data_IF_961194921742
#
_entry.id   IF_961194921742
#
_cell.length_a   1.000
_cell.length_b   1.000
_cell.length_c   1.000
_cell.angle_alpha   90.00
_cell.angle_beta   90.00
_cell.angle_gamma   90.00
#
_symmetry.space_group_name_H-M   'P 1'
#
loop_
_entity.id
_entity.type
_entity.pdbx_description
1 polymer ?
#
# COMPACT_ATOMS: atom_id res chain seq x y z
N UNK A 1 11.32 21.61 41.32
CA UNK A 1 10.94 22.35 40.63
C UNK A 1 9.68 21.49 39.92
N UNK A 2 8.47 21.79 40.31
CA UNK A 2 7.52 21.40 39.81
C UNK A 2 6.27 21.80 40.71
N UNK A 3 5.20 22.86 39.58
CA UNK A 3 3.66 23.41 40.49
C UNK A 3 3.28 23.28 39.23
N UNK A 4 2.03 22.33 39.00
CA UNK A 4 0.88 22.64 38.40
C UNK A 4 0.19 24.07 39.00
N UNK A 5 -0.31 24.87 37.81
CA UNK A 5 -1.04 26.01 37.85
C UNK A 5 -1.80 26.03 36.88
N UNK A 6 -3.23 25.43 37.30
CA UNK A 6 -4.66 26.11 37.21
C UNK A 6 -4.85 27.23 37.42
N UNK A 7 -5.47 28.02 36.10
CA UNK A 7 -6.20 28.78 36.61
C UNK A 7 -7.58 28.97 36.04
N UNK A 8 -8.57 28.40 36.95
CA UNK A 8 -9.22 29.66 37.50
C UNK A 8 -10.01 30.53 36.62
N UNK A 9 -11.47 29.30 36.17
CA UNK A 9 -12.60 30.21 35.76
C UNK A 9 -13.05 30.71 36.32
N UNK A 10 -13.38 32.37 36.16
CA UNK A 10 -13.70 33.49 36.83
C UNK A 10 -15.05 33.94 35.90
N UNK A 11 -16.42 33.36 36.35
CA UNK A 11 -17.56 34.14 36.33
C UNK A 11 -17.47 35.46 36.48
N UNK A 12 -17.88 36.53 35.62
CA UNK A 12 -17.83 38.00 36.38
C UNK A 12 -19.39 38.04 35.12
N UNK A 13 -20.57 37.91 36.03
CA UNK A 13 -21.59 38.47 35.42
C UNK A 13 -21.40 40.10 35.96
N UNK A 14 -21.46 40.37 35.03
CA UNK A 14 -21.83 42.11 34.66
C UNK A 14 -23.44 42.21 34.13
N UNK A 15 -23.91 42.65 34.39
CA UNK A 15 -25.19 43.38 33.74
C UNK A 15 -24.57 44.86 33.89
N UNK A 16 -25.38 45.91 32.60
CA UNK A 16 -25.55 46.92 32.73
C UNK A 16 -25.27 48.06 32.15
N UNK A 17 -25.61 49.01 31.41
CA UNK A 17 -25.68 50.25 31.07
C UNK A 17 -25.31 50.43 29.45
N UNK A 18 -26.17 50.54 28.47
CA UNK A 18 -25.82 50.52 27.00
C UNK A 18 -24.46 52.10 26.40
N UNK A 19 -23.89 51.79 25.19
CA UNK A 19 -23.78 53.04 24.59
C UNK A 19 -23.54 52.11 23.26
N UNK A 20 -24.09 52.09 22.18
CA UNK A 20 -24.12 51.99 20.94
C UNK A 20 -23.06 52.89 20.65
N UNK A 21 -21.54 51.93 20.29
CA UNK A 21 -20.95 52.44 19.31
C UNK A 21 -20.99 51.36 18.34
N UNK A 22 -21.60 51.47 17.15
CA UNK A 22 -21.23 51.02 16.25
C UNK A 22 -19.86 50.68 15.67
N UNK A 23 -19.95 49.11 16.05
CA UNK A 23 -18.64 48.19 15.87
C UNK A 23 -18.97 47.85 14.32
N UNK A 24 -18.09 47.54 13.46
CA UNK A 24 -18.22 46.70 12.28
C UNK A 24 -18.18 45.48 12.57
N UNK A 25 -19.30 44.89 12.20
CA UNK A 25 -19.64 43.24 12.60
C UNK A 25 -18.13 42.70 12.02
N UNK A 26 -17.53 41.93 12.38
CA UNK A 26 -16.24 41.32 11.78
C UNK A 26 -17.15 40.09 11.00
N UNK A 27 -17.33 40.78 9.43
CA UNK A 27 -17.82 39.43 8.46
C UNK A 27 -16.87 38.03 9.07
N UNK A 28 -17.43 36.94 8.72
CA UNK A 28 -17.21 35.45 8.61
C UNK A 28 -16.21 36.03 7.61
N UNK A 29 -15.17 35.93 7.96
CA UNK A 29 -14.11 35.57 6.78
C UNK A 29 -14.61 34.14 6.24
N UNK A 30 -14.68 34.37 4.85
CA UNK A 30 -14.96 33.06 4.36
C UNK A 30 -14.24 32.08 4.36
N UNK A 31 -14.29 30.92 5.07
CA UNK A 31 -12.97 29.71 5.43
C UNK A 31 -12.88 29.70 4.03
N UNK A 32 -11.42 30.28 3.55
CA UNK A 32 -10.63 29.92 2.12
C UNK A 32 -10.95 28.32 2.14
N UNK A 33 -11.55 27.75 1.11
CA UNK A 33 -11.82 27.02 0.45
C UNK A 33 -10.69 26.44 0.32
N UNK A 34 -9.82 25.43 1.34
CA UNK A 34 -8.40 24.79 0.96
C UNK A 34 -8.33 24.48 -0.48
N UNK A 35 -7.98 24.81 -1.54
CA UNK A 35 -7.99 23.88 -2.75
C UNK A 35 -7.63 22.46 -2.81
N UNK A 36 -8.63 21.92 -2.51
CA UNK A 36 -7.82 20.77 -2.84
C UNK A 36 -7.21 20.10 -3.99
N UNK A 37 -6.02 19.81 -3.88
CA UNK A 37 -5.43 19.36 -5.09
C UNK A 37 -6.16 18.07 -5.60
N UNK A 38 -6.84 17.67 -6.60
CA UNK A 38 -7.27 16.62 -7.25
C UNK A 38 -6.15 15.76 -8.18
N UNK A 39 -6.03 14.65 -8.12
CA UNK A 39 -5.77 14.06 -9.27
C UNK A 39 -6.62 13.06 -9.99
N UNK A 40 -5.99 12.56 -11.09
CA UNK A 40 -7.27 11.45 -11.98
C UNK A 40 -7.59 10.34 -10.99
N UNK A 41 -7.05 10.44 -9.86
CA UNK A 41 -7.27 9.03 -8.68
C UNK A 41 -8.29 9.42 -7.74
N UNK A 42 -8.23 11.13 -7.46
CA UNK A 42 -8.89 11.45 -6.44
C UNK A 42 -8.34 12.70 -5.71
N UNK A 43 -8.38 13.21 -4.64
CA UNK A 43 -7.73 13.93 -3.89
C UNK A 43 -6.63 13.22 -3.72
N UNK A 44 -5.45 14.41 -3.79
CA UNK A 44 -4.14 14.00 -4.01
C UNK A 44 -3.05 13.89 -1.96
N UNK A 45 -4.37 14.08 -0.97
CA UNK A 45 -4.00 14.00 0.32
C UNK A 45 -4.19 12.26 0.79
N UNK A 46 -5.46 11.67 0.19
CA UNK A 46 -5.77 10.52 -0.06
C UNK A 46 -5.48 9.52 -0.74
N UNK A 47 -4.93 9.98 -2.04
CA UNK A 47 -4.24 8.98 -2.67
C UNK A 47 -2.61 9.07 -2.10
N UNK A 48 -1.90 10.05 -1.81
CA UNK A 48 -0.60 9.86 -1.25
C UNK A 48 -0.61 8.80 0.29
N UNK A 49 -2.06 9.26 1.35
CA UNK A 49 -2.19 8.23 2.05
C UNK A 49 -2.06 7.12 2.13
N UNK A 50 -3.04 6.64 1.45
CA UNK A 50 -3.40 5.28 0.40
C UNK A 50 -1.95 4.83 0.32
N UNK A 51 -1.06 5.05 -1.03
CA UNK A 51 -0.01 4.78 -1.44
C UNK A 51 1.40 4.39 -0.45
N UNK A 52 0.89 5.80 0.57
CA UNK A 52 1.84 5.19 1.97
C UNK A 52 1.78 4.59 2.83
N UNK A 53 0.44 3.74 2.75
CA UNK A 53 0.11 2.53 3.22
C UNK A 53 0.05 1.49 2.63
N UNK A 54 0.39 1.41 1.57
CA UNK A 54 0.56 -0.11 0.78
C UNK A 54 1.76 -0.54 0.62
N UNK A 55 3.25 1.15 0.80
CA UNK A 55 4.02 0.97 0.11
C UNK A 55 4.86 -0.33 1.26
N UNK A 56 5.24 -0.63 2.36
CA UNK A 56 5.48 -1.83 3.17
C UNK A 56 4.79 -2.81 2.73
N UNK A 57 3.93 -3.28 2.67
CA UNK A 57 3.61 -4.31 1.79
C UNK A 57 3.81 -4.57 0.33
N UNK A 58 4.16 -3.49 -0.50
CA UNK A 58 5.00 -4.39 -1.64
C UNK A 58 6.68 -4.37 -1.65
N UNK A 59 7.18 -3.93 -0.47
CA UNK A 59 8.04 -3.87 0.12
C UNK A 59 8.84 -5.11 0.65
N UNK A 60 7.90 -5.51 1.42
CA UNK A 60 7.89 -6.69 1.94
C UNK A 60 7.78 -8.02 0.86
N UNK A 61 6.65 -7.89 0.14
CA UNK A 61 6.70 -8.80 -0.95
C UNK A 61 7.79 -9.10 -2.16
N UNK A 62 8.20 -7.60 -2.46
CA UNK A 62 9.40 -7.93 -3.18
C UNK A 62 10.58 -8.52 -2.60
N UNK A 63 10.85 -8.03 -0.88
CA UNK A 63 11.97 -8.30 -0.06
C UNK A 63 12.15 -10.70 -0.20
N UNK A 64 10.27 -10.59 0.03
CA UNK A 64 10.29 -12.16 -0.06
C UNK A 64 10.69 -13.03 -1.21
N UNK A 65 10.31 -11.99 -2.53
CA UNK A 65 10.62 -12.26 -4.13
C UNK A 65 11.97 -12.45 -4.08
N UNK A 66 13.32 -11.85 -3.66
CA UNK A 66 14.37 -11.63 -4.04
C UNK A 66 15.45 -12.64 -2.97
N UNK A 67 14.65 -13.01 -1.53
CA UNK A 67 14.72 -14.47 -1.32
C UNK A 67 14.52 -15.57 -1.19
N UNK A 68 14.00 -15.63 -2.31
CA UNK A 68 12.97 -16.58 -3.36
C UNK A 68 13.80 -17.00 -4.34
N UNK A 69 14.40 -16.12 -4.77
CA UNK A 69 15.49 -15.98 -6.19
C UNK A 69 16.96 -16.24 -5.97
N UNK A 70 17.30 -15.87 -4.79
CA UNK A 70 18.42 -16.36 -4.59
C UNK A 70 18.23 -17.41 -3.74
N UNK A 71 17.67 -18.26 -3.68
CA UNK A 71 18.00 -20.07 -3.31
C UNK A 71 17.99 -20.82 -4.57
N UNK A 72 17.80 -20.25 -5.56
CA UNK A 72 18.05 -20.81 -7.41
C UNK A 72 19.32 -20.48 -7.31
N UNK A 73 20.77 -19.93 -6.89
CA UNK A 73 22.03 -20.27 -6.50
C UNK A 73 22.94 -19.45 -7.65
N UNK A 74 24.13 -19.48 -7.70
CA UNK A 74 24.90 -19.09 -8.66
C UNK A 74 25.23 -20.11 -10.27
N UNK A 75 24.35 -22.00 -9.53
CA UNK A 75 24.42 -22.81 -10.98
C UNK A 75 22.98 -22.53 -11.88
N UNK A 76 22.16 -21.41 -11.44
CA UNK A 76 21.35 -21.00 -12.24
C UNK A 76 20.30 -22.58 -12.23
N UNK A 77 20.34 -23.77 -11.52
CA UNK A 77 19.57 -24.98 -11.08
C UNK A 77 19.07 -24.82 -9.59
N UNK A 78 17.46 -24.31 -9.52
CA UNK A 78 16.62 -24.30 -8.69
C UNK A 78 16.87 -26.22 -8.21
N UNK A 79 16.87 -26.88 -7.21
CA UNK A 79 16.06 -27.95 -7.04
C UNK A 79 14.83 -27.71 -6.06
N UNK A 80 13.77 -28.52 -6.21
CA UNK A 80 12.49 -28.48 -5.32
C UNK A 80 12.95 -28.48 -4.45
N UNK A 81 13.84 -28.69 -3.59
CA UNK A 81 14.35 -28.68 -2.20
C UNK A 81 14.66 -27.44 -1.46
N UNK A 82 15.36 -26.92 -2.46
CA UNK A 82 15.51 -25.51 -1.91
C UNK A 82 14.86 -24.34 -2.07
N UNK A 83 14.02 -24.75 -3.26
CA UNK A 83 12.96 -23.73 -3.22
C UNK A 83 11.78 -23.68 -2.02
N UNK A 84 11.70 -25.05 -1.88
CA UNK A 84 10.42 -25.32 -0.86
C UNK A 84 10.99 -24.71 0.42
N UNK A 85 12.29 -24.75 0.71
CA UNK A 85 13.12 -23.95 2.19
C UNK A 85 12.94 -22.78 1.98
N UNK A 86 13.30 -22.18 1.01
CA UNK A 86 13.08 -20.59 0.98
C UNK A 86 11.64 -20.14 0.59
N UNK A 87 10.88 -20.59 0.38
CA UNK A 87 9.20 -20.14 0.28
C UNK A 87 8.50 -20.45 1.47
N UNK A 88 9.12 -21.96 2.06
CA UNK A 88 8.80 -22.02 3.80
C UNK A 88 8.78 -20.93 4.65
N UNK A 89 10.29 -19.89 4.45
CA UNK A 89 10.88 -18.83 5.13
C UNK A 89 9.54 -17.63 4.68
N UNK A 90 9.40 -17.80 3.52
CA UNK A 90 8.65 -17.12 3.00
C UNK A 90 6.79 -16.80 3.11
N UNK A 91 6.46 -17.81 3.46
CA UNK A 91 5.21 -18.11 3.78
C UNK A 91 4.29 -17.75 4.76
N UNK A 92 5.24 -17.76 6.04
CA UNK A 92 3.80 -16.77 7.15
C UNK A 92 4.14 -15.45 6.82
N UNK A 93 5.44 -14.85 6.59
CA UNK A 93 5.32 -13.56 6.27
C UNK A 93 4.44 -12.97 4.89
N UNK A 94 4.31 -13.83 4.12
CA UNK A 94 3.56 -13.15 2.71
C UNK A 94 1.92 -13.59 3.51
N UNK A 95 1.59 -14.78 4.07
CA UNK A 95 0.39 -14.77 5.19
C UNK A 95 -0.17 -13.65 5.86
N UNK A 96 0.77 -13.37 6.79
CA UNK A 96 0.74 -11.94 7.31
C UNK A 96 0.76 -10.94 7.06
N UNK A 97 0.97 -9.87 5.47
CA UNK A 97 1.52 -9.21 4.81
C UNK A 97 -0.24 -9.33 3.83
N UNK A 98 -0.73 -10.39 3.32
CA UNK A 98 -1.78 -10.64 2.90
C UNK A 98 -3.31 -9.87 3.85
N UNK A 99 -2.95 -10.66 5.34
CA UNK A 99 -4.07 -10.28 6.09
C UNK A 99 -4.07 -8.86 6.65
N UNK A 100 -2.88 -8.20 6.67
CA UNK A 100 -2.30 -6.93 7.14
C UNK A 100 -2.99 -5.97 5.73
N UNK A 101 -2.92 -6.32 4.51
CA UNK A 101 -3.29 -5.75 2.96
C UNK A 101 -4.60 -5.43 3.07
N UNK A 102 -4.91 -6.52 3.47
CA UNK A 102 -6.81 -6.72 3.53
C UNK A 102 -7.73 -5.61 4.42
N UNK A 103 -6.64 -5.18 5.22
CA UNK A 103 -7.65 -4.33 6.34
C UNK A 103 -7.27 -2.97 5.77
N UNK A 104 -6.97 -2.39 4.19
CA UNK A 104 -6.53 -1.41 3.82
C UNK A 104 -7.91 -0.76 2.96
N UNK A 105 -8.53 -0.21 3.12
CA UNK A 105 -9.66 0.46 2.17
C UNK A 105 -8.74 1.21 1.10
N UNK A 106 -9.37 1.22 -0.34
CA UNK A 106 -8.32 1.94 -1.34
C UNK A 106 -9.64 3.18 -1.73
N UNK A 107 -9.19 4.19 -1.94
CA UNK A 107 -9.82 5.19 -2.55
C UNK A 107 -10.46 4.46 -3.84
N UNK A 108 -11.52 4.48 -3.99
CA UNK A 108 -12.78 4.11 -5.43
C UNK A 108 -11.69 3.87 -6.59
N UNK A 109 -11.26 4.57 -7.24
CA UNK A 109 -10.39 4.61 -8.28
C UNK A 109 -9.02 4.09 -8.23
N UNK A 110 -8.76 3.88 -6.95
CA UNK A 110 -7.22 2.74 -6.88
C UNK A 110 -8.09 1.46 -6.05
N UNK A 111 -9.17 0.92 -6.03
CA UNK A 111 -9.27 -0.30 -5.94
C UNK A 111 -9.31 -1.15 -7.37
N UNK A 112 -8.75 -1.07 -8.46
CA UNK A 112 -8.86 -1.69 -9.36
C UNK A 112 -6.96 -2.43 -8.99
N UNK A 113 -6.55 -1.09 -8.76
CA UNK A 113 -4.89 -1.01 -8.20
C UNK A 113 -4.84 -2.73 -7.21
N UNK A 114 -5.30 -1.74 -6.22
CA UNK A 114 -5.13 -2.96 -4.85
C UNK A 114 -6.19 -4.54 -5.10
N UNK A 115 -6.76 -4.18 -6.01
CA UNK A 115 -7.06 -5.76 -6.16
C UNK A 115 -5.94 -6.61 -7.04
N UNK A 116 -5.67 -5.70 -8.04
CA UNK A 116 -4.48 -6.82 -8.90
C UNK A 116 -3.38 -7.04 -7.64
N UNK A 117 -2.76 -5.65 -6.78
CA UNK A 117 -1.85 -5.88 -5.71
C UNK A 117 -2.17 -7.49 -4.84
N UNK A 118 -3.50 -7.47 -4.70
CA UNK A 118 -3.87 -8.82 -3.74
C UNK A 118 -4.05 -9.99 -4.17
N UNK A 119 -4.14 -9.99 -5.44
CA UNK A 119 -4.09 -10.58 -6.63
C UNK A 119 -2.47 -11.48 -6.57
N UNK A 120 -1.61 -10.23 -6.87
CA UNK A 120 -0.41 -10.52 -7.29
C UNK A 120 0.18 -11.51 -5.53
N UNK A 121 0.14 -10.93 -4.40
CA UNK A 121 0.17 -11.65 -3.13
C UNK A 121 0.00 -13.37 -3.10
N UNK A 122 -1.64 -13.55 -3.54
CA UNK A 122 -2.34 -14.43 -3.62
C UNK A 122 -2.03 -15.68 -4.95
N UNK A 123 -1.38 -15.36 -5.56
CA UNK A 123 -0.91 -16.02 -6.81
C UNK A 123 0.21 -16.58 -5.93
N UNK A 124 1.28 -15.47 -5.33
CA UNK A 124 2.50 -16.12 -5.16
C UNK A 124 2.48 -17.46 -3.58
N UNK A 125 1.55 -16.54 -2.84
CA UNK A 125 1.19 -17.83 -1.73
C UNK A 125 0.92 -18.92 -2.17
N UNK A 126 -0.13 -19.38 -3.26
CA UNK A 126 -0.60 -20.15 -3.56
C UNK A 126 0.46 -20.80 -4.69
N UNK A 127 1.46 -20.41 -5.16
CA UNK A 127 2.88 -21.46 -5.88
C UNK A 127 3.73 -21.58 -4.32
N UNK A 128 3.70 -20.66 -3.88
CA UNK A 128 4.36 -21.57 -2.31
C UNK A 128 4.45 -22.40 -1.61
N UNK A 129 2.80 -22.73 -1.70
CA UNK A 129 2.49 -24.17 -0.45
C UNK A 129 1.89 -24.74 -1.43
N UNK A 130 2.02 -24.74 -3.38
CA UNK A 130 2.31 -25.71 -3.91
C UNK A 130 3.28 -26.56 -4.10
N UNK A 131 4.52 -25.35 -4.10
CA UNK A 131 5.96 -26.06 -4.21
C UNK A 131 6.36 -26.40 -2.68
N UNK A 132 5.88 -26.32 -1.40
CA UNK A 132 6.43 -26.95 -0.32
C UNK A 132 5.13 -28.82 -0.47
N UNK A 133 4.24 -28.30 -0.53
CA UNK A 133 3.62 -29.48 -0.87
C UNK A 133 4.06 -30.51 -2.01
N UNK A 134 4.26 -30.35 -3.18
CA UNK A 134 5.22 -30.93 -4.31
C UNK A 134 6.29 -31.30 -3.49
N UNK A 135 7.14 -30.84 -3.02
CA UNK A 135 8.67 -31.03 -2.06
C UNK A 135 8.23 -32.64 -1.22
N UNK A 136 7.30 -32.15 -0.25
CA UNK A 136 6.90 -33.35 0.47
C UNK A 136 6.52 -34.50 0.39
N UNK A 137 5.70 -34.56 -1.35
CA UNK A 137 5.35 -36.25 -2.17
C UNK A 137 6.48 -36.62 -3.09
N UNK A 138 7.65 -35.38 -3.41
CA UNK A 138 8.80 -35.81 -4.30
C UNK A 138 9.94 -37.06 -2.93
N UNK A 139 9.64 -36.37 -1.90
CA UNK A 139 10.48 -37.15 -0.34
C UNK A 139 10.09 -38.28 -0.48
N UNK A 140 8.68 -38.69 -0.71
CA UNK A 140 8.25 -39.84 -0.60
C UNK A 140 8.47 -40.59 -2.15
N UNK A 141 9.45 -40.24 -2.95
CA UNK A 141 9.23 -41.05 -4.47
C UNK A 141 8.74 -40.95 -5.67
N UNK A 142 7.78 -39.62 -5.47
CA UNK A 142 6.92 -39.57 -6.35
C UNK A 142 6.75 -38.19 -7.06
N UNK A 143 7.06 -38.28 -8.28
CA UNK A 143 7.00 -37.01 -8.71
C UNK A 143 5.53 -36.33 -9.50
N UNK A 144 5.07 -35.33 -8.92
CA UNK A 144 3.83 -35.39 -9.41
C UNK A 144 4.10 -34.00 -10.56
N UNK A 145 4.26 -34.74 -12.12
CA UNK A 145 4.59 -33.29 -13.04
C UNK A 145 3.23 -32.62 -13.51
N UNK A 146 2.30 -33.06 -13.02
CA UNK A 146 1.34 -31.54 -12.94
C UNK A 146 0.45 -30.92 -12.05
N UNK A 147 1.10 -31.08 -10.81
CA UNK A 147 1.62 -30.08 -9.81
C UNK A 147 2.45 -28.88 -10.27
N UNK A 148 3.72 -29.69 -10.38
CA UNK A 148 5.25 -28.95 -11.10
C UNK A 148 4.34 -27.99 -11.89
N UNK A 149 3.69 -28.50 -13.16
CA UNK A 149 3.05 -27.29 -14.37
C UNK A 149 2.36 -26.41 -13.71
N UNK A 150 1.80 -26.84 -12.73
CA UNK A 150 0.30 -25.83 -12.01
C UNK A 150 1.13 -24.41 -11.24
N UNK A 151 2.28 -25.61 -10.55
CA UNK A 151 3.21 -24.56 -9.75
C UNK A 151 3.68 -23.22 -10.89
N UNK A 152 4.26 -23.90 -11.91
CA UNK A 152 5.22 -22.77 -12.81
C UNK A 152 4.09 -22.10 -13.42
N UNK A 153 2.95 -22.55 -14.12
CA UNK A 153 2.10 -21.76 -14.57
C UNK A 153 1.42 -20.86 -13.43
N UNK A 154 1.44 -20.45 -12.35
CA UNK A 154 1.03 -19.79 -11.21
C UNK A 154 1.81 -18.90 -10.68
N UNK A 155 3.34 -19.02 -10.79
CA UNK A 155 4.17 -18.21 -10.90
C UNK A 155 4.31 -17.11 -12.09
N UNK A 156 4.03 -17.97 -13.42
CA UNK A 156 4.46 -17.15 -14.82
C UNK A 156 3.35 -16.30 -14.22
N UNK A 157 1.86 -16.61 -14.05
CA UNK A 157 0.85 -15.48 -14.08
C UNK A 157 1.44 -14.37 -13.19
N UNK A 158 2.01 -14.80 -12.17
CA UNK A 158 2.52 -13.77 -10.86
C UNK A 158 3.30 -12.86 -11.60
N UNK A 159 4.31 -13.42 -12.61
CA UNK A 159 5.09 -12.21 -12.88
C UNK A 159 4.79 -11.75 -14.05
N UNK A 160 3.75 -12.19 -14.89
CA UNK A 160 3.07 -11.38 -15.91
C UNK A 160 2.26 -10.41 -15.19
N UNK A 161 1.91 -10.29 -13.70
CA UNK A 161 0.41 -9.32 -13.22
C UNK A 161 1.94 -8.27 -12.83
N UNK A 162 3.09 -8.75 -12.42
CA UNK A 162 3.85 -7.69 -12.10
C UNK A 162 4.05 -6.30 -13.43
N UNK A 163 4.22 -6.94 -14.15
CA UNK A 163 4.44 -5.69 -15.17
C UNK A 163 3.22 -4.97 -15.36
N UNK A 164 1.90 -5.57 -15.16
CA UNK A 164 0.46 -4.61 -15.55
C UNK A 164 1.08 -3.33 -13.68
N UNK A 165 1.07 -4.06 -12.74
CA UNK A 165 0.96 -3.72 -11.68
C UNK A 165 2.14 -2.45 -11.61
N UNK A 166 3.38 -2.64 -12.76
CA UNK A 166 4.77 -1.59 -12.87
C UNK A 166 4.21 -0.26 -13.68
N UNK A 167 2.66 -0.84 -14.27
CA UNK A 167 2.71 0.29 -15.40
C UNK A 167 1.56 1.00 -14.67
N UNK A 168 0.83 0.30 -13.80
CA UNK A 168 -0.28 1.26 -12.90
C UNK A 168 0.70 2.30 -12.00
N UNK A 169 1.25 1.51 -11.22
CA UNK A 169 1.78 2.30 -10.37
C UNK A 169 3.00 3.09 -10.79
N UNK A 170 3.54 3.51 -12.09
CA UNK A 170 3.89 4.45 -12.77
C UNK A 170 3.24 5.57 -13.13
N UNK A 171 1.70 4.80 -13.73
CA UNK A 171 0.70 6.17 -13.94
C UNK A 171 -0.15 7.05 -12.87
N UNK A 172 0.03 5.81 -11.42
CA UNK A 172 -0.36 6.54 -10.32
C UNK A 172 0.85 7.63 -9.59
N UNK A 173 1.96 7.28 -9.72
CA UNK A 173 3.05 8.32 -9.73
C UNK A 173 3.34 9.45 -10.44
N UNK A 174 3.29 9.55 -11.88
CA UNK A 174 3.49 10.41 -12.67
C UNK A 174 1.98 11.61 -12.25
N UNK A 175 0.76 11.47 -12.05
CA UNK A 175 -0.09 11.40 -11.41
C UNK A 175 0.15 12.78 -10.41
N UNK A 176 0.31 11.80 -9.53
CA UNK A 176 0.94 12.91 -8.23
C UNK A 176 1.89 13.62 -8.61
N UNK A 177 2.57 13.31 -8.91
CA UNK A 177 3.72 14.71 -9.73
C UNK A 177 3.58 15.57 -10.04
N UNK A 178 2.22 15.56 -10.97
CA UNK A 178 1.99 16.65 -11.84
C UNK A 178 1.11 17.62 -11.15
N UNK A 179 0.09 16.83 -10.14
CA UNK A 179 -0.61 17.33 -9.35
C UNK A 179 0.30 18.24 -8.16
N UNK A 180 1.55 17.80 -7.44
CA UNK A 180 2.55 18.36 -7.03
C UNK A 180 3.36 19.85 -6.98
N UNK A 181 2.63 20.18 -8.63
CA UNK A 181 3.84 21.03 -9.14
C UNK A 181 3.33 22.18 -9.37
N UNK A 182 3.80 23.13 -9.32
CA UNK A 182 2.96 24.87 -9.23
C UNK A 182 2.00 24.56 -10.89
N UNK A 183 0.96 25.11 -10.66
CA UNK A 183 0.76 25.59 -12.75
C UNK A 183 1.96 26.73 -13.05
N UNK A 184 2.22 25.88 -14.70
CA UNK A 184 2.93 27.03 -15.12
C UNK A 184 2.22 27.79 -16.00
N UNK A 185 2.40 29.36 -14.73
CA UNK A 185 1.81 30.42 -15.58
C UNK A 185 2.51 30.63 -16.71
N UNK A 186 2.47 30.48 -18.05
CA UNK A 186 2.39 31.30 -19.38
C UNK A 186 2.07 32.36 -19.79
N UNK A 187 3.70 33.16 -19.06
CA UNK A 187 3.64 34.75 -19.04
C UNK A 187 3.67 34.85 -20.52
N UNK A 188 2.22 36.23 -21.11
CA UNK A 188 2.21 36.65 -22.11
C UNK A 188 3.17 37.02 -22.89
#
# INVERSE_FOLDING_TARGET
>A
MQRLAIPALCFILGCSSGQEADQPIPQPVPAESAQTVETPYGDFGQVQGYLNSINPFIQEVGKIHLEVNKAVGTSGQATTANLALAMGKGLPRLKAAIGQFEEIAPPLLLAPLHADIKKLMVLRLNAYEATINNWNIEQQGVLDSGLVAKVENTLREANELIRKLNEQMSQVNLAMEKASSPPQTASP
#
